data_IF_332506030538
#
_entry.id   IF_332506030538
#
_cell.length_a   1.000
_cell.length_b   1.000
_cell.length_c   1.000
_cell.angle_alpha   90.00
_cell.angle_beta   90.00
_cell.angle_gamma   90.00
#
_symmetry.space_group_name_H-M   'P 1'
#
loop_
_entity.id
_entity.type
_entity.pdbx_description
1 polymer ?
#
# COMPACT_ATOMS: atom_id res chain seq x y z
N UNK A 1 -14.68 -45.50 81.52
CA UNK A 1 -13.80 -44.16 80.85
C UNK A 1 -13.93 -43.51 79.89
N UNK A 2 -13.41 -41.95 80.53
CA UNK A 2 -13.31 -40.96 79.79
C UNK A 2 -14.53 -40.38 78.96
N UNK A 3 -15.45 -39.93 79.44
CA UNK A 3 -15.25 -38.02 79.97
C UNK A 3 -15.10 -37.15 78.85
N UNK A 4 -16.16 -36.29 78.72
CA UNK A 4 -15.71 -34.57 78.07
C UNK A 4 -16.06 -34.60 76.20
N UNK A 5 -17.17 -33.67 75.80
CA UNK A 5 -17.56 -33.22 76.46
C UNK A 5 -17.59 -31.74 75.36
N UNK A 6 -18.73 -31.02 75.54
CA UNK A 6 -18.99 -29.57 74.83
C UNK A 6 -19.56 -29.21 73.62
N UNK A 7 -21.18 -28.87 74.34
CA UNK A 7 -21.93 -27.92 72.97
C UNK A 7 -21.21 -26.96 72.36
N UNK A 8 -22.14 -26.24 71.22
CA UNK A 8 -22.38 -24.86 71.00
C UNK A 8 -23.00 -24.22 70.01
N UNK A 9 -24.40 -24.19 69.64
CA UNK A 9 -24.71 -23.78 68.36
C UNK A 9 -23.94 -22.62 68.25
N UNK A 10 -24.32 -22.02 67.12
CA UNK A 10 -24.00 -20.78 66.65
C UNK A 10 -23.97 -20.37 65.43
N UNK A 11 -24.54 -19.97 64.71
CA UNK A 11 -24.51 -18.66 63.04
C UNK A 11 -24.25 -19.28 61.98
N UNK A 12 -25.43 -19.24 61.22
CA UNK A 12 -24.96 -18.39 59.88
C UNK A 12 -24.38 -17.20 59.87
N UNK A 13 -23.48 -17.59 58.76
CA UNK A 13 -23.17 -15.99 58.08
C UNK A 13 -23.06 -16.13 56.70
N UNK A 14 -23.53 -15.94 55.79
CA UNK A 14 -23.67 -15.88 54.44
C UNK A 14 -22.79 -15.33 53.97
N UNK A 15 -21.69 -16.37 53.40
CA UNK A 15 -20.26 -16.06 52.34
C UNK A 15 -20.89 -15.78 51.12
N UNK A 16 -21.27 -14.81 50.75
CA UNK A 16 -21.43 -14.19 49.82
C UNK A 16 -19.69 -14.29 48.64
N UNK A 17 -20.27 -15.61 48.09
CA UNK A 17 -18.93 -15.73 47.60
C UNK A 17 -18.79 -14.83 46.36
N UNK A 18 -18.21 -13.91 46.10
CA UNK A 18 -17.90 -12.86 45.07
C UNK A 18 -17.11 -13.68 43.77
N UNK A 19 -18.05 -13.94 42.77
CA UNK A 19 -17.72 -13.83 41.75
C UNK A 19 -17.83 -12.49 41.05
N UNK A 20 -16.37 -12.12 41.69
CA UNK A 20 -15.81 -10.76 40.68
C UNK A 20 -15.39 -11.58 39.51
N UNK A 21 -16.43 -11.58 38.26
CA UNK A 21 -16.39 -11.65 37.14
C UNK A 21 -14.60 -10.37 37.18
N UNK A 22 -13.51 -11.03 36.95
CA UNK A 22 -12.58 -10.01 36.11
C UNK A 22 -13.19 -9.75 34.86
N UNK A 23 -13.42 -8.73 34.91
CA UNK A 23 -13.57 -8.21 33.68
C UNK A 23 -12.16 -7.85 33.18
N UNK A 24 -11.41 -8.50 32.41
CA UNK A 24 -10.82 -8.36 31.48
C UNK A 24 -10.61 -7.22 30.97
N UNK A 25 -10.10 -6.28 31.49
CA UNK A 25 -9.90 -4.84 30.65
C UNK A 25 -9.32 -5.74 29.22
N UNK A 26 -10.00 -5.07 28.28
CA UNK A 26 -9.36 -5.82 26.58
C UNK A 26 -7.91 -5.21 26.73
N UNK A 27 -6.95 -6.35 26.58
CA UNK A 27 -5.47 -5.78 25.81
C UNK A 27 -5.78 -4.76 24.82
N UNK A 28 -5.02 -4.28 24.66
CA UNK A 28 -4.72 -3.05 23.80
C UNK A 28 -4.50 -3.82 22.66
N UNK A 29 -4.20 -4.46 22.43
CA UNK A 29 -3.94 -5.89 21.37
C UNK A 29 -5.92 -5.81 20.63
N UNK A 30 -6.79 -6.34 21.17
CA UNK A 30 -7.76 -6.62 20.78
C UNK A 30 -8.75 -5.40 20.58
N UNK A 31 -8.40 -4.22 20.95
CA UNK A 31 -9.00 -2.56 20.43
C UNK A 31 -8.13 -2.92 19.22
N UNK A 32 -6.83 -2.72 18.68
CA UNK A 32 -6.10 -2.65 17.81
C UNK A 32 -6.55 -3.59 16.92
N UNK A 33 -6.66 -4.68 16.88
CA UNK A 33 -7.04 -5.70 15.63
C UNK A 33 -8.87 -5.40 15.14
N UNK A 34 -8.26 -4.88 13.80
CA UNK A 34 -9.77 -4.54 12.60
C UNK A 34 -10.02 -6.21 12.48
N UNK A 35 -11.22 -6.58 12.91
CA UNK A 35 -12.07 -7.50 12.54
C UNK A 35 -12.14 -7.91 10.97
N UNK A 36 -11.13 -8.07 10.65
CA UNK A 36 -11.47 -8.16 9.01
C UNK A 36 -11.93 -9.15 8.80
N UNK A 37 -13.46 -8.89 8.16
CA UNK A 37 -13.79 -10.52 7.14
C UNK A 37 -13.50 -9.90 5.87
N UNK A 38 -12.74 -10.51 5.35
CA UNK A 38 -12.51 -10.94 3.78
C UNK A 38 -12.98 -11.34 3.01
N UNK A 39 -14.40 -12.14 3.64
CA UNK A 39 -15.53 -13.18 3.18
C UNK A 39 -16.38 -12.47 3.05
N UNK A 40 -16.46 -10.88 3.26
CA UNK A 40 -18.06 -10.23 2.83
C UNK A 40 -17.58 -9.78 1.51
N UNK A 41 -17.09 -9.89 0.80
CA UNK A 41 -17.10 -9.43 -0.74
C UNK A 41 -16.40 -10.75 -1.35
N UNK A 42 -16.75 -11.65 -0.85
CA UNK A 42 -16.29 -12.96 -1.46
C UNK A 42 -17.76 -13.55 -2.68
N UNK A 43 -17.10 -13.04 -4.34
CA UNK A 43 -18.02 -13.70 -4.86
C UNK A 43 -17.34 -15.02 -5.54
N UNK A 44 -18.10 -15.83 -5.34
CA UNK A 44 -18.13 -17.34 -6.29
C UNK A 44 -19.11 -17.31 -7.96
N UNK A 45 -17.87 -17.16 -8.58
CA UNK A 45 -18.33 -17.03 -10.25
C UNK A 45 -17.94 -18.86 -10.47
N UNK A 46 -18.87 -18.84 -10.94
CA UNK A 46 -19.09 -20.72 -11.79
C UNK A 46 -18.86 -20.93 -12.84
N UNK A 47 -19.19 -19.56 -13.68
CA UNK A 47 -19.57 -19.19 -14.97
C UNK A 47 -18.50 -19.33 -15.81
N UNK A 48 -18.57 -20.04 -17.19
CA UNK A 48 -17.39 -20.40 -17.87
C UNK A 48 -15.92 -20.76 -16.84
N UNK A 49 -16.31 -22.00 -15.76
CA UNK A 49 -14.90 -22.24 -14.94
C UNK A 49 -15.07 -23.82 -15.53
N UNK A 50 -13.88 -24.55 -16.17
CA UNK A 50 -13.73 -25.97 -16.44
C UNK A 50 -14.28 -26.39 -15.46
N UNK A 51 -14.98 -27.61 -15.34
CA UNK A 51 -15.02 -28.72 -14.23
C UNK A 51 -14.48 -29.07 -13.64
N UNK A 52 -12.90 -29.63 -13.73
CA UNK A 52 -11.88 -30.16 -13.64
C UNK A 52 -11.32 -28.96 -12.42
N UNK A 53 -11.01 -27.22 -12.89
CA UNK A 53 -11.00 -26.13 -11.63
C UNK A 53 -11.92 -26.01 -10.92
N UNK A 54 -13.34 -26.14 -11.17
CA UNK A 54 -14.26 -25.74 -10.06
C UNK A 54 -14.17 -25.76 -8.79
N UNK A 55 -12.90 -26.89 -8.35
CA UNK A 55 -13.05 -27.17 -6.60
C UNK A 55 -11.87 -25.81 -6.18
N UNK A 56 -10.79 -25.73 -6.88
CA UNK A 56 -9.45 -24.82 -7.03
C UNK A 56 -10.17 -23.32 -6.65
N UNK A 57 -10.75 -23.43 -8.05
CA UNK A 57 -11.90 -21.39 -8.13
C UNK A 57 -12.60 -21.76 -6.89
N UNK A 58 -13.35 -22.44 -6.61
CA UNK A 58 -14.38 -22.19 -5.18
C UNK A 58 -13.32 -22.01 -4.00
N UNK A 59 -12.32 -23.17 -3.92
CA UNK A 59 -11.23 -22.37 -2.80
C UNK A 59 -10.46 -20.87 -2.94
N UNK A 60 -10.15 -20.60 -3.91
CA UNK A 60 -9.79 -19.12 -3.99
C UNK A 60 -10.68 -18.29 -3.46
N UNK A 61 -11.95 -18.33 -4.58
CA UNK A 61 -13.27 -17.39 -3.83
C UNK A 61 -13.67 -17.57 -2.16
N UNK A 62 -13.58 -18.48 -1.95
CA UNK A 62 -13.73 -18.29 -0.83
C UNK A 62 -13.22 -17.90 0.46
N UNK A 63 -11.89 -17.67 0.09
CA UNK A 63 -10.61 -16.78 0.64
C UNK A 63 -10.44 -15.30 0.22
N UNK A 64 -10.65 -15.62 -1.39
CA UNK A 64 -10.89 -13.99 -1.79
C UNK A 64 -10.02 -12.52 -1.20
N UNK A 65 -8.54 -13.36 -0.82
CA UNK A 65 -7.51 -12.67 -0.46
C UNK A 65 -6.23 -13.06 -2.02
N UNK A 66 -4.94 -12.39 -2.47
CA UNK A 66 -4.33 -12.48 -3.40
C UNK A 66 -3.14 -12.74 -2.11
N UNK A 67 -2.64 -13.91 -1.81
CA UNK A 67 -1.25 -14.68 -1.09
C UNK A 67 0.13 -14.65 -1.81
N UNK A 68 0.77 -14.07 -1.62
CA UNK A 68 2.30 -14.02 -2.31
C UNK A 68 3.00 -15.39 -1.51
N UNK A 69 2.51 -16.07 -1.00
CA UNK A 69 3.37 -17.04 -0.27
C UNK A 69 4.49 -16.77 0.13
N UNK A 70 4.84 -15.50 0.67
CA UNK A 70 5.84 -15.07 1.45
C UNK A 70 5.76 -15.83 3.04
N UNK A 71 6.48 -16.26 3.31
CA UNK A 71 6.42 -17.16 4.74
C UNK A 71 6.78 -15.59 5.97
N UNK A 72 5.88 -15.31 6.84
CA UNK A 72 5.95 -14.53 7.89
C UNK A 72 6.84 -15.18 8.83
N UNK A 73 6.95 -14.29 10.12
CA UNK A 73 6.68 -14.76 11.54
C UNK A 73 5.96 -14.94 12.18
N UNK A 74 5.09 -16.28 12.13
CA UNK A 74 3.60 -16.34 12.60
C UNK A 74 3.02 -17.70 11.49
N UNK A 75 2.34 -18.30 11.51
CA UNK A 75 1.17 -19.00 10.97
C UNK A 75 0.69 -18.70 10.13
N UNK A 76 0.96 -19.21 8.61
CA UNK A 76 0.08 -18.11 7.28
C UNK A 76 -1.55 -18.16 7.73
N UNK A 77 -2.32 -16.81 7.72
CA UNK A 77 -3.24 -16.77 7.99
C UNK A 77 -4.24 -17.71 7.30
N UNK A 78 -3.85 -17.64 5.54
CA UNK A 78 -4.50 -18.14 4.61
C UNK A 78 -3.62 -19.25 3.77
N UNK A 79 -4.14 -20.25 3.61
CA UNK A 79 -3.68 -21.01 2.33
C UNK A 79 -4.05 -20.88 0.85
N UNK A 80 -4.16 -19.28 0.26
CA UNK A 80 -4.55 -19.79 -0.60
C UNK A 80 -3.51 -19.54 -1.83
N UNK A 81 -2.38 -19.48 -1.80
CA UNK A 81 -1.36 -19.44 -2.18
C UNK A 81 -1.04 -21.15 -2.79
N UNK A 82 -1.23 -21.60 -1.71
CA UNK A 82 -1.14 -23.62 -1.98
C UNK A 82 -2.31 -23.82 -3.05
N UNK A 83 -3.80 -22.94 -2.90
CA UNK A 83 -4.94 -23.37 -4.04
C UNK A 83 -4.41 -23.18 -5.49
N UNK A 84 -3.82 -21.06 -5.25
CA UNK A 84 -3.33 -20.98 -6.22
C UNK A 84 -2.16 -21.93 -7.39
N UNK A 85 -1.43 -22.48 -6.52
CA UNK A 85 -0.22 -23.88 -7.30
C UNK A 85 -0.74 -24.70 -7.89
N UNK A 86 -2.20 -25.16 -7.29
CA UNK A 86 -2.77 -26.15 -8.06
C UNK A 86 -4.02 -25.86 -9.35
N UNK A 87 -3.82 -24.71 -8.97
CA UNK A 87 -4.89 -23.82 -10.31
C UNK A 87 -3.73 -23.69 -11.73
N UNK A 88 -2.96 -23.14 -11.36
CA UNK A 88 -1.55 -22.95 -12.19
C UNK A 88 -0.98 -24.09 -12.84
N UNK A 89 -0.83 -25.44 -12.12
CA UNK A 89 -0.43 -26.65 -12.38
C UNK A 89 -1.10 -27.10 -13.52
N UNK A 90 -2.62 -27.39 -13.22
CA UNK A 90 -3.88 -27.71 -13.31
C UNK A 90 -4.30 -27.44 -14.79
N UNK A 91 -4.82 -26.13 -15.06
CA UNK A 91 -4.68 -25.49 -16.05
C UNK A 91 -3.88 -24.81 -17.22
N UNK A 92 -4.55 -24.71 -18.69
CA UNK A 92 -3.89 -24.38 -19.68
C UNK A 92 -3.93 -23.17 -19.73
N UNK A 93 -3.27 -22.23 -20.43
CA UNK A 93 -2.75 -21.21 -21.09
C UNK A 93 -4.35 -20.33 -20.94
N UNK A 94 -5.24 -21.30 -22.18
CA UNK A 94 -6.76 -20.71 -22.84
C UNK A 94 -7.29 -20.73 -21.57
N UNK A 95 -7.38 -21.44 -20.82
CA UNK A 95 -8.34 -21.49 -19.43
C UNK A 95 -7.94 -20.66 -18.22
N UNK A 96 -6.64 -20.29 -17.75
CA UNK A 96 -5.95 -19.24 -17.27
C UNK A 96 -6.64 -18.05 -17.75
N UNK A 97 -6.32 -18.04 -19.46
CA UNK A 97 -6.99 -16.43 -19.84
C UNK A 97 -8.29 -16.49 -19.43
N UNK A 98 -9.15 -17.34 -19.78
CA UNK A 98 -10.89 -16.90 -19.45
C UNK A 98 -10.62 -17.30 -17.88
N UNK A 99 -10.28 -17.40 -16.86
CA UNK A 99 -9.85 -16.98 -15.98
C UNK A 99 -10.03 -15.79 -15.45
N UNK A 100 -9.33 -15.05 -16.25
CA UNK A 100 -8.88 -13.47 -15.92
C UNK A 100 -10.19 -12.62 -16.08
N UNK A 101 -11.54 -13.03 -16.54
CA UNK A 101 -12.68 -13.00 -16.57
C UNK A 101 -13.55 -12.99 -15.40
N UNK A 102 -13.13 -13.87 -14.40
CA UNK A 102 -14.08 -14.39 -13.27
C UNK A 102 -14.50 -12.73 -12.27
N UNK A 103 -15.60 -12.90 -12.06
CA UNK A 103 -15.77 -12.10 -10.79
C UNK A 103 -15.20 -11.90 -9.68
N UNK A 104 -14.52 -12.68 -9.34
CA UNK A 104 -13.93 -12.58 -8.11
C UNK A 104 -12.06 -12.11 -8.88
N UNK A 105 -12.15 -11.06 -7.95
CA UNK A 105 -10.60 -10.33 -7.86
C UNK A 105 -9.50 -11.23 -7.40
N UNK A 106 -9.39 -11.89 -6.90
CA UNK A 106 -8.59 -12.78 -6.39
C UNK A 106 -8.21 -14.22 -7.68
N UNK A 107 -9.25 -14.80 -7.35
CA UNK A 107 -9.34 -15.53 -9.13
C UNK A 107 -8.55 -15.22 -10.25
N UNK A 108 -9.71 -13.97 -10.72
CA UNK A 108 -8.71 -13.31 -12.20
C UNK A 108 -7.25 -12.73 -11.69
N UNK A 109 -6.93 -12.31 -10.46
CA UNK A 109 -5.01 -12.22 -10.10
C UNK A 109 -4.42 -13.38 -10.03
N UNK A 110 -4.83 -14.27 -10.03
CA UNK A 110 -4.12 -15.91 -9.38
C UNK A 110 -4.13 -16.40 -11.35
N UNK A 111 -5.33 -16.33 -12.10
CA UNK A 111 -5.18 -16.79 -13.24
C UNK A 111 -4.41 -15.50 -14.29
N UNK A 112 -4.07 -14.29 -13.83
CA UNK A 112 -3.22 -13.37 -14.99
C UNK A 112 -1.84 -14.15 -14.67
N UNK A 113 -1.48 -13.84 -13.20
CA UNK A 113 0.36 -14.50 -12.88
C UNK A 113 -0.06 -15.44 -13.34
N UNK A 114 -0.48 -16.96 -13.14
CA UNK A 114 -0.18 -18.18 -13.75
C UNK A 114 -0.16 -17.56 -15.30
N UNK A 115 -0.67 -16.90 -15.90
CA UNK A 115 -1.02 -16.76 -17.62
C UNK A 115 0.84 -16.33 -17.32
N UNK A 116 0.94 -15.30 -16.54
CA UNK A 116 2.44 -14.29 -16.76
C UNK A 116 3.53 -15.91 -16.55
N UNK A 117 3.66 -16.74 -15.89
CA UNK A 117 4.32 -17.50 -15.37
C UNK A 117 4.48 -18.74 -16.54
N UNK A 118 3.48 -19.10 -17.37
CA UNK A 118 3.56 -19.87 -18.63
C UNK A 118 4.09 -19.43 -19.59
N UNK A 119 3.58 -18.35 -20.09
CA UNK A 119 4.19 -17.51 -20.88
C UNK A 119 4.02 -15.77 -21.20
N UNK A 120 5.08 -15.50 -20.92
CA UNK A 120 5.37 -13.79 -21.43
C UNK A 120 4.53 -12.93 -21.80
N UNK A 121 4.05 -13.84 -23.81
CA UNK A 121 3.44 -12.95 -24.23
C UNK A 121 2.40 -11.86 -23.48
N UNK A 122 1.74 -13.10 -22.62
CA UNK A 122 0.33 -12.43 -21.35
C UNK A 122 0.64 -11.22 -20.84
N UNK A 123 2.61 -10.85 -20.33
CA UNK A 123 2.54 -10.20 -19.76
C UNK A 123 1.89 -8.65 -19.36
N UNK A 124 1.59 -8.20 -20.78
CA UNK A 124 0.99 -6.60 -20.90
C UNK A 124 -0.61 -6.95 -21.26
N UNK A 125 -0.67 -7.67 -22.11
CA UNK A 125 -2.56 -7.97 -22.16
C UNK A 125 -3.01 -8.32 -20.67
N UNK A 126 -2.34 -8.99 -19.76
CA UNK A 126 -3.07 -9.44 -18.67
C UNK A 126 -3.45 -8.28 -17.45
N UNK A 127 -2.05 -7.68 -17.33
CA UNK A 127 -1.56 -6.36 -16.79
C UNK A 127 -2.67 -5.57 -17.03
N UNK A 128 -3.06 -5.10 -18.39
CA UNK A 128 -4.23 -3.52 -19.00
C UNK A 128 -5.59 -4.53 -18.69
N UNK A 129 -5.47 -5.88 -18.22
CA UNK A 129 -6.80 -6.91 -18.30
C UNK A 129 -7.25 -6.30 -16.62
N UNK A 130 -6.29 -6.53 -15.50
CA UNK A 130 -6.21 -6.27 -14.21
C UNK A 130 -6.51 -4.72 -13.93
N UNK A 131 -5.97 -3.80 -14.42
CA UNK A 131 -5.84 -2.42 -14.42
C UNK A 131 -7.40 -1.69 -14.72
N UNK A 132 -8.11 -2.45 -15.97
CA UNK A 132 -9.36 -2.10 -16.11
C UNK A 132 -10.63 -2.86 -14.84
N UNK A 133 -9.93 -3.56 -14.11
CA UNK A 133 -11.18 -3.45 -12.88
C UNK A 133 -11.31 -2.61 -11.81
N UNK A 134 -12.03 -2.81 -11.47
CA UNK A 134 -12.62 -1.55 -10.90
C UNK A 134 -12.59 -2.84 -8.94
N UNK A 135 -12.65 -1.04 -7.69
CA UNK A 135 -12.49 -1.68 -6.30
C UNK A 135 -10.82 -1.71 -6.39
N UNK A 136 -10.31 -2.37 -4.85
CA UNK A 136 -8.91 -2.76 -4.52
C UNK A 136 -9.44 -4.28 -4.07
N UNK A 137 -8.86 -5.26 -3.68
CA UNK A 137 -8.81 -6.33 -3.05
C UNK A 137 -7.40 -6.52 -1.95
N UNK A 138 -7.96 -7.75 -0.85
CA UNK A 138 -7.30 -7.82 0.43
C UNK A 138 -6.09 -8.61 -0.96
N UNK A 139 -4.54 -7.96 -0.73
CA UNK A 139 -3.42 -8.99 -0.52
C UNK A 139 -2.80 -9.03 1.19
N UNK A 140 -1.97 -10.54 0.62
CA UNK A 140 -0.92 -11.03 2.20
C UNK A 140 0.19 -11.20 1.78
N UNK A 141 1.18 -10.34 2.38
CA UNK A 141 2.15 -10.79 1.86
C UNK A 141 3.14 -11.01 3.24
N UNK A 142 3.01 -12.25 3.82
CA UNK A 142 3.51 -12.69 5.67
C UNK A 142 2.78 -11.92 6.04
N UNK A 143 3.16 -11.40 7.16
CA UNK A 143 2.12 -10.65 8.06
C UNK A 143 1.38 -9.28 7.69
N UNK A 144 2.48 -9.01 6.60
CA UNK A 144 1.29 -7.45 5.95
C UNK A 144 0.54 -7.40 5.16
N UNK A 145 -0.77 -7.17 5.62
CA UNK A 145 -2.29 -7.43 4.37
C UNK A 145 -2.39 -5.81 4.50
N UNK A 146 -3.02 -5.97 3.30
CA UNK A 146 -3.19 -4.48 2.48
C UNK A 146 -4.66 -4.68 1.59
N UNK A 147 -4.97 -3.58 0.92
CA UNK A 147 -5.94 -3.69 0.40
C UNK A 147 -5.53 -2.85 -0.71
N UNK A 148 -5.04 -3.54 -2.32
CA UNK A 148 -4.59 -2.83 -3.11
C UNK A 148 -5.15 -2.84 -4.50
N UNK A 149 -5.48 -1.94 -5.67
CA UNK A 149 -5.59 -2.91 -7.15
C UNK A 149 -5.30 -4.30 -7.48
N UNK A 150 -6.44 -4.63 -8.41
CA UNK A 150 -5.98 -5.77 -8.75
C UNK A 150 -4.60 -5.98 -9.35
N UNK A 151 -4.21 -5.02 -10.13
CA UNK A 151 -3.20 -4.88 -11.01
C UNK A 151 -1.89 -5.08 -10.49
N UNK A 152 -1.99 -4.56 -9.30
CA UNK A 152 -0.99 -3.95 -8.41
C UNK A 152 0.57 -5.83 -8.29
N UNK A 153 -0.60 -7.30 -8.06
CA UNK A 153 0.12 -8.34 -7.55
C UNK A 153 0.92 -8.31 -9.07
N UNK A 154 0.21 -8.43 -10.56
CA UNK A 154 0.58 -8.21 -12.01
C UNK A 154 1.77 -8.09 -11.98
N UNK A 155 1.67 -6.68 -11.62
CA UNK A 155 2.77 -5.39 -11.84
C UNK A 155 4.11 -6.08 -11.09
N UNK A 156 4.00 -6.11 -9.62
CA UNK A 156 5.00 -6.81 -8.86
C UNK A 156 5.62 -8.25 -9.17
N UNK A 157 5.18 -9.51 -9.73
CA UNK A 157 5.30 -10.55 -10.51
C UNK A 157 6.34 -9.98 -11.29
N UNK A 158 5.78 -9.33 -12.44
CA UNK A 158 6.59 -8.66 -13.47
C UNK A 158 8.04 -8.46 -12.82
N UNK A 159 7.83 -7.40 -12.04
CA UNK A 159 9.05 -6.82 -11.64
C UNK A 159 10.14 -7.21 -11.07
N UNK A 160 9.62 -8.00 -10.11
CA UNK A 160 10.16 -9.28 -9.37
C UNK A 160 11.16 -10.19 -10.29
N UNK A 161 10.88 -10.98 -11.23
CA UNK A 161 11.43 -11.45 -12.39
C UNK A 161 12.59 -11.02 -12.81
N UNK A 162 12.23 -9.49 -13.19
CA UNK A 162 14.04 -9.12 -13.74
C UNK A 162 14.60 -8.77 -12.77
N UNK A 163 16.06 -8.99 -13.08
CA UNK A 163 17.52 -8.57 -12.09
C UNK A 163 17.57 -6.79 -12.21
N UNK A 164 18.27 -6.25 -11.15
CA UNK A 164 18.23 -5.08 -11.40
C UNK A 164 18.45 -4.16 -12.59
N UNK A 165 19.99 -5.05 -13.19
CA UNK A 165 20.23 -4.31 -14.43
C UNK A 165 19.24 -4.30 -15.89
N UNK A 166 17.92 -5.23 -15.28
CA UNK A 166 16.84 -5.38 -16.40
C UNK A 166 15.62 -4.13 -16.27
N UNK A 167 15.74 -3.62 -15.43
CA UNK A 167 14.68 -2.88 -14.54
C UNK A 167 14.42 -1.58 -15.60
N UNK A 168 15.51 -1.53 -16.27
CA UNK A 168 15.36 0.11 -16.78
C UNK A 168 15.24 -0.14 -18.42
N UNK A 169 15.47 -1.68 -18.80
CA UNK A 169 15.65 -2.03 -20.41
C UNK A 169 14.14 -2.97 -20.60
N UNK A 170 13.52 -3.45 -20.00
CA UNK A 170 12.55 -4.63 -20.03
C UNK A 170 11.33 -3.17 -20.59
N UNK A 171 10.81 -3.92 -22.13
CA UNK A 171 9.89 -3.73 -22.69
C UNK A 171 8.30 -3.50 -22.07
N UNK A 172 8.30 -5.08 -21.53
CA UNK A 172 7.23 -5.15 -21.18
C UNK A 172 7.08 -4.30 -19.77
N UNK A 173 8.14 -4.19 -18.85
CA UNK A 173 8.21 -3.04 -17.84
C UNK A 173 7.86 -1.97 -18.41
N UNK A 174 8.27 -1.53 -18.89
CA UNK A 174 8.02 -0.08 -19.24
C UNK A 174 6.78 0.61 -19.81
N UNK A 175 6.02 -0.73 -20.76
CA UNK A 175 4.45 -0.31 -20.87
C UNK A 175 3.46 -0.67 -19.81
N UNK A 176 4.03 -1.65 -18.50
CA UNK A 176 3.27 -1.25 -17.70
C UNK A 176 3.17 -0.25 -16.90
N UNK A 177 4.71 0.55 -16.61
CA UNK A 177 5.04 1.94 -15.98
C UNK A 177 4.18 2.84 -16.56
N UNK A 178 3.94 2.71 -17.86
CA UNK A 178 3.28 3.81 -18.25
C UNK A 178 2.07 4.22 -18.32
N UNK A 179 1.14 2.69 -18.10
CA UNK A 179 -0.10 2.18 -18.11
C UNK A 179 -0.33 2.76 -16.46
N UNK A 180 0.31 2.59 -15.67
CA UNK A 180 0.26 3.10 -14.19
C UNK A 180 -0.09 4.67 -14.13
N UNK A 181 0.44 5.47 -14.94
CA UNK A 181 0.32 6.83 -14.69
C UNK A 181 -0.97 7.12 -14.79
N UNK A 182 -1.65 6.04 -15.66
CA UNK A 182 -2.96 6.50 -15.70
C UNK A 182 -4.12 5.85 -14.45
N UNK A 183 -3.13 5.33 -13.51
CA UNK A 183 -4.24 4.90 -12.79
C UNK A 183 -3.84 5.74 -11.61
N UNK A 184 -5.33 6.52 -10.67
CA UNK A 184 -5.33 7.71 -9.82
C UNK A 184 -5.16 6.99 -8.50
N UNK A 185 -5.59 5.89 -8.18
CA UNK A 185 -5.59 4.81 -7.26
C UNK A 185 -4.53 4.12 -7.15
N UNK A 186 -3.83 4.62 -7.80
CA UNK A 186 -2.28 2.94 -7.67
C UNK A 186 -1.92 3.37 -6.38
N UNK A 187 -1.38 2.44 -5.68
CA UNK A 187 -0.31 2.33 -4.42
C UNK A 187 0.75 3.31 -4.63
N UNK A 188 1.01 4.28 -3.31
CA UNK A 188 1.96 4.94 -3.39
C UNK A 188 3.36 4.56 -4.00
N UNK A 189 3.57 3.34 -3.45
CA UNK A 189 4.73 2.22 -3.47
C UNK A 189 5.06 2.01 -5.11
N UNK A 190 3.79 1.73 -5.95
CA UNK A 190 3.81 1.55 -7.54
C UNK A 190 4.54 2.16 -7.95
N UNK A 191 3.61 3.86 -7.91
CA UNK A 191 3.86 5.10 -8.37
C UNK A 191 4.81 5.31 -8.04
N UNK A 192 5.75 5.27 -6.96
CA UNK A 192 7.34 5.51 -6.11
C UNK A 192 8.17 4.96 -7.52
N UNK A 193 7.75 3.50 -7.64
CA UNK A 193 8.86 2.08 -8.45
C UNK A 193 8.51 3.40 -9.69
N UNK A 194 7.51 3.46 -10.60
CA UNK A 194 7.13 3.12 -11.64
C UNK A 194 8.42 4.74 -11.94
N UNK A 195 8.11 5.94 -11.00
CA UNK A 195 8.78 7.19 -11.57
C UNK A 195 10.27 7.11 -10.97
N UNK A 196 10.78 6.34 -10.30
CA UNK A 196 12.13 6.33 -10.00
C UNK A 196 13.03 5.59 -10.77
N UNK A 197 12.35 4.42 -12.02
CA UNK A 197 13.29 3.91 -12.89
C UNK A 197 13.54 4.27 -14.21
N UNK A 198 12.86 5.44 -14.48
CA UNK A 198 13.16 6.42 -16.15
C UNK A 198 12.24 7.69 -16.18
N UNK A 199 12.88 8.33 -16.83
CA UNK A 199 12.32 9.40 -17.57
C UNK A 199 11.44 8.98 -18.85
N UNK A 200 10.06 10.06 -18.67
CA UNK A 200 8.92 9.80 -19.48
C UNK A 200 9.14 10.50 -20.69
N UNK A 201 8.54 10.35 -21.47
CA UNK A 201 8.21 11.50 -22.85
C UNK A 201 7.26 12.69 -22.36
N UNK A 202 7.05 13.81 -23.46
CA UNK A 202 5.96 14.83 -22.90
C UNK A 202 4.89 14.54 -22.81
N UNK A 203 3.97 13.44 -23.84
CA UNK A 203 2.97 12.83 -23.75
C UNK A 203 2.49 12.15 -22.31
N UNK A 204 3.69 11.71 -21.36
CA UNK A 204 3.19 11.14 -20.00
C UNK A 204 3.82 11.90 -19.51
N UNK A 205 4.11 12.87 -19.42
CA UNK A 205 4.67 14.33 -18.91
C UNK A 205 3.51 14.84 -17.81
N UNK A 206 2.67 15.17 -19.02
CA UNK A 206 1.02 15.61 -18.82
C UNK A 206 0.43 14.97 -17.65
N UNK A 207 0.52 13.21 -17.65
CA UNK A 207 -0.16 12.64 -16.94
C UNK A 207 0.69 12.73 -15.74
N UNK A 208 1.84 12.87 -15.63
CA UNK A 208 2.49 13.05 -14.24
C UNK A 208 2.26 13.91 -13.40
N UNK A 209 1.97 14.98 -14.51
CA UNK A 209 1.48 16.43 -13.79
C UNK A 209 0.03 16.14 -13.09
N UNK A 210 -0.86 15.62 -14.32
CA UNK A 210 -2.34 15.17 -13.15
C UNK A 210 -1.75 14.70 -11.99
N UNK A 211 -0.88 13.76 -11.90
CA UNK A 211 -0.85 12.95 -10.86
C UNK A 211 -0.41 13.80 -9.68
N UNK A 212 0.85 14.22 -9.61
CA UNK A 212 1.01 15.98 -8.75
C UNK A 212 0.01 16.96 -8.64
N UNK A 213 -0.55 16.87 -9.37
CA UNK A 213 -1.50 18.67 -8.60
C UNK A 213 -3.07 18.76 -8.72
N UNK A 214 -3.49 17.25 -9.48
CA UNK A 214 -4.97 17.08 -9.30
C UNK A 214 -5.09 16.03 -8.66
N UNK A 215 -4.33 14.79 -8.40
CA UNK A 215 -4.46 13.56 -7.41
C UNK A 215 -3.45 14.00 -6.07
N UNK A 216 -2.70 14.96 -5.99
CA UNK A 216 -1.47 15.52 -4.87
C UNK A 216 -1.20 14.13 -4.73
N UNK A 217 -0.26 13.48 -5.54
CA UNK A 217 0.58 12.41 -5.47
C UNK A 217 2.01 12.75 -5.15
N UNK A 218 2.56 12.52 -3.42
CA UNK A 218 3.80 12.74 -3.75
C UNK A 218 4.35 12.55 -4.73
N UNK A 219 4.99 11.16 -4.86
CA UNK A 219 5.77 10.69 -5.75
C UNK A 219 6.36 11.53 -6.86
N UNK A 220 4.75 11.62 -7.96
CA UNK A 220 4.68 13.25 -8.97
C UNK A 220 5.43 14.10 -8.55
N UNK A 221 5.10 14.65 -7.49
CA UNK A 221 5.40 15.94 -6.82
C UNK A 221 7.43 15.90 -6.84
N UNK A 222 8.29 14.58 -6.22
CA UNK A 222 9.08 14.50 -6.28
C UNK A 222 10.00 14.51 -7.90
N UNK A 223 9.26 13.62 -9.07
CA UNK A 223 9.38 13.16 -10.21
C UNK A 223 9.49 14.74 -10.92
N UNK A 224 8.58 15.52 -10.96
CA UNK A 224 8.78 16.90 -11.43
C UNK A 224 9.42 17.87 -11.09
N UNK A 225 9.89 17.67 -9.58
CA UNK A 225 10.86 18.47 -9.16
C UNK A 225 12.69 18.12 -9.32
N UNK A 226 12.24 16.95 -9.44
CA UNK A 226 13.88 15.91 -10.12
C UNK A 226 14.39 16.68 -11.38
N UNK A 227 13.23 16.25 -12.54
CA UNK A 227 13.55 16.31 -13.70
C UNK A 227 13.16 17.36 -14.53
N UNK A 228 11.61 18.07 -13.74
CA UNK A 228 11.40 19.03 -15.24
C UNK A 228 10.79 20.28 -13.78
N UNK A 229 11.84 20.72 -12.88
CA UNK A 229 12.11 21.64 -12.08
C UNK A 229 11.59 23.23 -12.74
N UNK A 230 12.51 23.45 -13.44
CA UNK A 230 12.26 24.60 -14.69
C UNK A 230 10.65 24.87 -15.46
N UNK A 231 10.20 23.60 -15.80
CA UNK A 231 8.69 24.01 -16.51
C UNK A 231 7.71 24.06 -15.68
N UNK A 232 7.61 23.28 -14.35
CA UNK A 232 7.05 23.22 -13.66
C UNK A 232 7.01 24.18 -12.32
N UNK A 233 8.00 25.20 -12.49
CA UNK A 233 7.95 25.88 -11.38
C UNK A 233 7.28 26.75 -10.43
N UNK A 234 6.54 27.31 -10.80
CA UNK A 234 5.49 28.33 -10.19
C UNK A 234 4.57 27.07 -9.38
N UNK A 235 3.73 26.31 -10.44
CA UNK A 235 2.94 24.94 -9.98
C UNK A 235 3.29 23.78 -8.28
N UNK A 236 4.71 23.86 -8.73
CA UNK A 236 5.75 22.61 -7.73
C UNK A 236 5.85 23.79 -6.68
N UNK A 237 6.23 25.16 -6.97
CA UNK A 237 6.38 25.94 -5.21
C UNK A 237 4.39 25.99 -4.69
N UNK A 238 3.84 26.49 -5.77
CA UNK A 238 2.15 26.96 -5.27
C UNK A 238 1.50 25.43 -4.52
N UNK A 239 2.00 24.47 -4.98
CA UNK A 239 1.44 22.87 -4.26
C UNK A 239 2.56 22.69 -3.17
N UNK A 240 3.54 22.99 -3.03
CA UNK A 240 4.24 23.10 -1.92
C UNK A 240 4.07 23.90 -0.60
N UNK A 241 3.92 24.92 -0.95
CA UNK A 241 3.63 25.38 0.27
C UNK A 241 1.77 25.35 0.45
N UNK A 242 1.27 24.73 0.10
CA UNK A 242 -0.05 24.79 0.06
C UNK A 242 0.18 23.10 1.13
N UNK A 243 1.00 22.12 0.66
CA UNK A 243 1.60 20.75 1.44
C UNK A 243 1.90 21.32 3.09
N UNK A 244 2.94 22.23 3.05
CA UNK A 244 4.03 22.66 4.15
C UNK A 244 2.93 23.18 4.74
N UNK A 245 2.00 23.82 4.54
CA UNK A 245 1.02 24.59 5.49
C UNK A 245 -0.61 23.58 6.17
N UNK A 246 -0.42 22.50 5.32
CA UNK A 246 -1.38 21.57 5.92
C UNK A 246 -1.15 21.02 7.22
N UNK A 247 -1.75 21.53 8.35
CA UNK A 247 -1.55 20.80 9.32
C UNK A 247 -1.72 19.31 9.58
N UNK A 248 -2.37 18.69 8.83
CA UNK A 248 -2.83 17.52 8.72
C UNK A 248 -1.97 16.40 8.30
N UNK A 249 -0.76 17.22 7.46
CA UNK A 249 0.11 15.81 7.26
C UNK A 249 1.29 15.40 7.94
N UNK A 250 1.85 14.41 8.13
CA UNK A 250 2.75 13.96 9.02
C UNK A 250 4.16 15.08 8.63
N UNK A 251 4.95 15.13 10.11
CA UNK A 251 5.83 16.46 10.37
C UNK A 251 6.98 15.74 9.18
N UNK A 252 7.20 14.15 9.09
CA UNK A 252 8.26 13.74 8.38
C UNK A 252 7.77 14.22 6.65
N UNK A 253 7.45 13.83 6.12
CA UNK A 253 6.86 14.44 5.14
C UNK A 253 6.70 15.76 4.67
N UNK A 254 6.68 16.68 5.91
CA UNK A 254 6.53 18.23 5.70
C UNK A 254 8.10 18.64 5.79
N UNK A 255 8.97 17.77 5.88
CA UNK A 255 10.68 18.20 5.95
C UNK A 255 10.64 17.73 4.46
N UNK A 256 10.62 16.86 3.88
CA UNK A 256 10.64 16.47 3.02
C UNK A 256 9.69 17.64 1.70
N UNK A 257 8.73 17.91 1.57
CA UNK A 257 7.90 18.96 1.37
C UNK A 257 8.97 20.29 1.74
N UNK A 258 9.35 20.95 2.58
CA UNK A 258 10.55 22.01 2.90
C UNK A 258 11.96 22.01 2.09
N UNK A 259 12.59 21.19 1.99
CA UNK A 259 13.43 20.75 1.59
C UNK A 259 13.54 20.86 -0.34
N UNK A 260 12.52 20.13 -1.04
CA UNK A 260 11.84 20.77 -2.26
C UNK A 260 11.74 22.32 -2.31
N UNK A 261 11.25 22.66 -1.47
CA UNK A 261 10.53 23.59 -1.49
C UNK A 261 11.34 25.29 -1.32
N UNK A 262 12.69 24.85 -0.76
CA UNK A 262 13.89 25.91 -0.67
C UNK A 262 14.55 25.17 -1.99
N UNK A 263 14.89 23.75 -2.68
CA UNK A 263 15.77 23.92 -3.49
C UNK A 263 14.94 25.19 -4.65
N UNK A 264 14.46 25.48 -4.52
CA UNK A 264 13.82 26.79 -5.98
C UNK A 264 14.71 28.21 -5.41
N UNK A 265 15.89 28.39 -4.24
CA UNK A 265 16.31 29.17 -4.34
C UNK A 265 15.64 30.44 -4.58
N UNK A 266 14.26 30.95 -3.75
CA UNK A 266 13.44 31.85 -4.28
C UNK A 266 13.12 32.78 -2.56
N UNK A 267 13.60 33.87 -2.73
CA UNK A 267 13.04 34.70 -1.60
C UNK A 267 11.81 34.60 -0.93
N UNK A 268 10.87 34.88 -2.29
CA UNK A 268 9.56 34.59 -1.97
C UNK A 268 8.75 33.96 -1.34
N UNK A 269 9.57 32.88 -1.51
CA UNK A 269 9.42 31.38 -0.13
C UNK A 269 9.75 31.99 1.50
N UNK A 270 10.18 33.01 1.81
CA UNK A 270 10.56 33.05 3.06
C UNK A 270 9.58 32.69 4.35
N UNK A 271 8.07 33.41 4.34
CA UNK A 271 7.14 33.34 4.91
C UNK A 271 6.70 32.33 4.83
N UNK A 272 6.56 30.98 4.49
CA UNK A 272 5.33 30.15 4.34
C UNK A 272 6.87 29.30 5.02
N UNK A 273 8.10 29.62 5.13
CA UNK A 273 9.23 28.60 5.24
C UNK A 273 9.42 28.93 6.95
N UNK A 274 9.50 30.12 6.97
CA UNK A 274 9.96 30.30 8.71
C UNK A 274 8.40 29.96 9.53
N UNK A 275 7.11 30.18 8.65
CA UNK A 275 6.06 29.80 9.53
C UNK A 275 6.01 28.21 9.88
N UNK A 276 6.68 27.64 9.28
CA UNK A 276 6.92 26.09 9.26
C UNK A 276 8.09 26.12 10.76
N UNK A 277 8.81 26.63 10.29
CA UNK A 277 10.31 26.87 10.73
C UNK A 277 9.99 26.63 12.32
N UNK A 278 8.58 27.70 12.44
CA UNK A 278 8.42 28.16 14.14
C UNK A 278 7.46 27.02 14.82
N UNK A 279 6.65 25.91 13.68
CA UNK A 279 5.70 25.24 14.52
C UNK A 279 6.54 23.70 14.67
N UNK A 280 7.92 23.54 14.08
CA UNK A 280 8.79 21.93 13.61
C UNK A 280 9.85 23.08 14.72
N UNK A 281 10.55 22.28 15.62
CA UNK A 281 12.12 22.37 16.13
C UNK A 281 13.08 21.50 15.86
N UNK A 282 12.71 20.42 14.99
CA UNK A 282 13.63 19.60 14.84
C UNK A 282 14.20 19.63 13.04
N UNK A 283 13.68 21.05 12.72
CA UNK A 283 14.22 20.82 11.55
C UNK A 283 15.46 21.67 11.27
N UNK A 284 16.07 21.77 12.85
CA UNK A 284 17.83 22.14 12.92
C UNK A 284 18.55 21.13 12.70
N UNK A 285 18.06 19.88 13.12
CA UNK A 285 19.14 18.34 12.49
C UNK A 285 18.98 18.11 11.38
N UNK A 286 18.13 19.15 10.33
CA UNK A 286 18.23 18.50 8.75
C UNK A 286 19.13 19.75 8.15
N UNK A 287 20.55 18.94 7.45
CA UNK A 287 21.58 19.73 7.35
C UNK A 287 20.67 19.72 5.70
N UNK A 288 19.70 19.90 5.04
CA UNK A 288 19.72 20.01 3.71
C UNK A 288 18.78 21.03 3.84
N UNK A 289 18.06 21.20 4.77
CA UNK A 289 16.91 22.55 5.72
C UNK A 289 18.06 23.56 5.69
N UNK A 290 19.21 23.47 6.48
CA UNK A 290 19.74 24.50 7.27
C UNK A 290 20.57 24.83 5.78
N UNK A 291 21.18 23.99 4.61
CA UNK A 291 22.12 24.72 3.97
C UNK A 291 21.36 25.30 2.72
N UNK A 292 20.44 25.69 2.75
CA UNK A 292 19.56 26.27 1.91
C UNK A 292 18.25 27.86 2.12
N UNK A 293 18.50 27.94 3.74
CA UNK A 293 17.80 28.99 4.00
C UNK A 293 17.98 30.39 3.72
N UNK A 294 19.57 30.53 3.31
CA UNK A 294 20.50 31.98 3.42
C UNK A 294 19.76 31.99 1.56
N UNK A 295 19.91 31.07 0.82
CA UNK A 295 19.47 31.03 -0.58
C UNK A 295 18.12 31.66 -0.73
N UNK A 296 17.50 31.75 -0.17
CA UNK A 296 15.74 31.55 0.05
C UNK A 296 15.43 32.93 1.48
N UNK A 297 16.72 33.57 0.94
CA UNK A 297 16.38 35.09 2.17
C UNK A 297 15.97 34.93 3.74
N UNK A 298 16.54 33.70 4.25
CA UNK A 298 16.22 33.33 5.66
C UNK A 298 17.99 33.45 6.50
N UNK A 299 17.59 34.44 7.38
CA UNK A 299 18.96 34.67 8.24
C UNK A 299 18.99 34.26 9.71
N UNK A 300 20.36 33.78 10.00
CA UNK A 300 20.08 33.30 11.32
C UNK A 300 18.97 34.11 12.77
N UNK A 301 19.18 35.61 11.90
CA UNK A 301 18.08 36.37 13.04
C UNK A 301 16.54 36.34 12.58
N UNK A 302 16.00 35.58 11.66
CA UNK A 302 15.11 35.04 11.03
C UNK A 302 14.25 34.31 12.26
N UNK A 303 14.91 32.96 12.72
CA UNK A 303 14.43 32.07 13.40
C UNK A 303 15.29 31.50 14.84
N UNK A 304 16.38 32.66 15.19
CA UNK A 304 16.58 32.65 16.24
C UNK A 304 15.83 33.23 17.82
#
# INVERSE_FOLDING_TARGET
MKVSGIFAVILTITLFSCHQKEEKKPVITDLLTEDFDYTKDAVFDSLNVPQHLRKMVKNISAINVYDTGVEGKGPPIYNNFENFKKLSALASEQELLSLTDNKNNAVAVYAAIGLLDKNKQYTVPAFQKMLNRKGTMPIQNGCILSHDHPAEPVYWTQYYKLKPEELHSDQDLKQLDSMILFMPESSELILTTVLRNRTYSDGLKNQIAKQAFENHRQPALKYLNSWHKKEYADLLQKELANLIENDSINIGHKRDYVAMFLSFNNPGNKKTVLNYLKKDSLWKEDHEIMSRLENNGIFSEDYD
#
